data_IF_282322281039
#
_entry.id   IF_282322281039
#
_cell.length_a   1.000
_cell.length_b   1.000
_cell.length_c   1.000
_cell.angle_alpha   90.00
_cell.angle_beta   90.00
_cell.angle_gamma   90.00
#
_symmetry.space_group_name_H-M   'P 1'
#
loop_
_entity.id
_entity.type
_entity.pdbx_description
1 polymer ?
#
# COMPACT_ATOMS: atom_id res chain seq x y z
N UNK A 1 -6.88 -6.24 19.29
CA UNK A 1 -7.72 -5.84 18.02
C UNK A 1 -7.18 -6.87 16.72
N UNK A 2 -7.78 -7.66 16.36
CA UNK A 2 -7.83 -8.36 14.94
C UNK A 2 -6.74 -7.39 13.61
N UNK A 3 -5.99 -8.46 12.99
CA UNK A 3 -5.24 -8.19 11.85
C UNK A 3 -6.80 -7.90 10.53
N UNK A 4 -6.59 -6.59 10.16
CA UNK A 4 -7.91 -6.63 9.24
C UNK A 4 -7.10 -7.40 8.01
N UNK A 5 -7.76 -8.52 7.75
CA UNK A 5 -7.30 -9.47 6.44
C UNK A 5 -8.01 -8.90 5.03
N UNK A 6 -8.81 -7.84 5.25
CA UNK A 6 -9.43 -7.27 3.95
C UNK A 6 -8.42 -6.16 3.49
N UNK A 7 -7.57 -5.63 4.07
CA UNK A 7 -6.52 -4.56 3.99
C UNK A 7 -5.40 -5.11 3.46
N UNK A 8 -5.04 -6.24 4.30
CA UNK A 8 -3.77 -6.95 3.78
C UNK A 8 -3.95 -7.43 2.26
N UNK A 9 -5.13 -7.85 1.85
CA UNK A 9 -5.42 -8.70 0.75
C UNK A 9 -5.15 -7.30 -0.39
N UNK A 10 -5.86 -6.01 0.14
CA UNK A 10 -6.15 -4.86 -0.65
C UNK A 10 -4.29 -4.03 -0.91
N UNK A 11 -3.40 -4.16 0.10
CA UNK A 11 -2.34 -4.17 0.03
C UNK A 11 -1.50 -5.03 -0.72
N UNK A 12 -1.35 -6.31 -0.69
CA UNK A 12 -0.80 -7.00 -1.59
C UNK A 12 -1.43 -7.07 -3.14
N UNK A 13 -2.77 -7.21 -3.45
CA UNK A 13 -3.12 -6.13 -4.52
C UNK A 13 -2.31 -5.10 -4.76
N UNK A 14 -2.04 -4.03 -4.30
CA UNK A 14 -1.85 -2.93 -4.39
C UNK A 14 -0.05 -2.64 -5.19
N UNK A 15 0.83 -4.00 -4.12
CA UNK A 15 2.30 -4.16 -4.48
C UNK A 15 1.81 -5.21 -5.98
N UNK A 16 1.02 -5.89 -6.27
CA UNK A 16 1.43 -6.85 -7.15
C UNK A 16 0.96 -6.11 -8.53
N UNK A 17 -0.29 -4.94 -8.48
CA UNK A 17 -0.41 -4.36 -9.55
C UNK A 17 0.41 -3.33 -9.94
N UNK A 18 1.04 -2.98 -9.11
CA UNK A 18 2.48 -1.85 -9.58
C UNK A 18 3.88 -2.29 -10.23
N UNK A 19 3.76 -3.81 -9.54
CA UNK A 19 4.95 -4.58 -9.98
C UNK A 19 4.55 -5.29 -11.41
N UNK A 20 2.89 -5.20 -11.78
CA UNK A 20 2.75 -5.92 -12.92
C UNK A 20 2.70 -4.74 -14.08
N UNK A 21 1.97 -3.79 -13.42
CA UNK A 21 2.00 -2.99 -14.25
C UNK A 21 3.19 -2.05 -14.72
N UNK A 22 3.82 -1.93 -14.18
CA UNK A 22 5.41 -1.59 -14.63
C UNK A 22 6.26 -2.92 -15.66
N UNK A 23 6.06 -4.28 -15.49
CA UNK A 23 6.67 -5.06 -15.97
C UNK A 23 5.65 -5.07 -17.45
N UNK A 24 4.42 -4.65 -17.59
CA UNK A 24 4.14 -4.98 -18.84
C UNK A 24 3.67 -3.49 -19.74
N UNK A 25 3.89 -2.49 -19.28
CA UNK A 25 4.17 -1.28 -19.34
C UNK A 25 5.65 -0.93 -20.39
N UNK A 26 6.67 -1.26 -19.12
CA UNK A 26 7.88 -1.28 -19.93
C UNK A 26 8.70 -2.11 -20.89
N UNK A 27 8.76 -1.74 -22.09
CA UNK A 27 10.01 -2.10 -23.16
C UNK A 27 10.90 -1.25 -23.01
N UNK A 28 12.05 -2.88 -23.25
CA UNK A 28 13.38 -2.41 -23.71
C UNK A 28 13.87 -2.77 -24.96
N UNK A 29 13.86 -1.76 -25.69
CA UNK A 29 14.87 -2.57 -26.86
C UNK A 29 15.84 -2.69 -27.22
N UNK A 30 16.22 -3.43 -27.97
CA UNK A 30 17.37 -3.71 -28.11
C UNK A 30 17.93 -2.84 -29.96
N UNK A 31 18.89 -2.16 -29.73
CA UNK A 31 18.63 -0.97 -31.04
C UNK A 31 20.01 -1.54 -31.64
N UNK A 32 20.78 -1.55 -32.98
CA UNK A 32 21.54 -1.99 -33.37
C UNK A 32 23.15 -1.46 -33.23
N UNK A 33 23.02 -0.34 -31.81
CA UNK A 33 24.13 0.01 -32.07
C UNK A 33 24.74 -0.69 -30.03
N UNK A 34 23.72 -1.81 -29.75
CA UNK A 34 23.77 -2.80 -28.63
C UNK A 34 23.46 -2.39 -27.58
N UNK A 35 22.91 -0.92 -27.86
CA UNK A 35 22.16 0.47 -26.31
C UNK A 35 20.50 -0.53 -26.62
N UNK A 36 20.09 -0.16 -25.30
CA UNK A 36 18.64 -0.69 -24.39
C UNK A 36 17.94 0.97 -24.68
N UNK A 37 16.77 0.59 -25.49
CA UNK A 37 15.79 1.86 -25.39
C UNK A 37 14.67 1.63 -24.83
N UNK A 38 14.29 2.28 -24.11
CA UNK A 38 12.77 2.59 -23.73
C UNK A 38 11.98 2.63 -24.69
N UNK A 39 11.00 1.60 -24.28
CA UNK A 39 9.58 1.76 -25.73
C UNK A 39 8.32 1.47 -24.27
N UNK A 40 7.28 1.76 -24.46
CA UNK A 40 5.55 1.38 -24.27
C UNK A 40 4.50 0.81 -25.27
N UNK A 41 4.42 -0.15 -24.92
CA UNK A 41 3.17 -0.94 -25.67
C UNK A 41 1.99 0.24 -25.37
N UNK A 42 1.92 1.23 -24.44
CA UNK A 42 0.56 1.85 -24.47
C UNK A 42 0.67 2.88 -25.91
N UNK A 43 1.88 3.45 -26.34
CA UNK A 43 2.05 4.16 -27.46
C UNK A 43 1.43 3.46 -28.74
N UNK A 44 2.08 2.06 -29.16
CA UNK A 44 1.82 1.32 -29.98
C UNK A 44 0.72 0.80 -29.82
N UNK A 45 -0.18 0.31 -28.93
CA UNK A 45 -1.51 -0.52 -28.64
C UNK A 45 -2.02 0.39 -27.85
N UNK A 46 -2.54 1.38 -28.14
CA UNK A 46 -3.80 2.66 -27.26
C UNK A 46 -4.64 1.68 -26.67
N UNK A 47 -5.36 0.68 -27.30
CA UNK A 47 -6.44 -0.28 -27.07
C UNK A 47 -5.92 -0.74 -25.41
N UNK A 48 -4.84 -1.20 -25.16
CA UNK A 48 -4.43 -1.78 -23.88
C UNK A 48 -4.72 -0.75 -22.58
N UNK A 49 -4.77 0.71 -23.11
CA UNK A 49 -5.01 2.00 -21.71
C UNK A 49 -5.97 1.61 -20.43
N UNK A 50 -6.69 1.64 -20.93
CA UNK A 50 -7.42 0.78 -20.21
C UNK A 50 -7.24 -0.19 -18.85
N UNK A 51 -6.35 -1.02 -19.70
CA UNK A 51 -5.86 -2.08 -19.03
C UNK A 51 -5.54 -1.52 -17.51
N UNK A 52 -4.77 -0.56 -17.69
CA UNK A 52 -3.75 0.56 -16.70
C UNK A 52 -4.85 0.89 -15.54
N UNK A 53 -6.13 1.07 -15.65
CA UNK A 53 -7.01 1.25 -14.65
C UNK A 53 -7.25 -0.14 -13.42
N UNK A 54 -6.86 -1.06 -13.84
CA UNK A 54 -6.84 -2.14 -13.07
C UNK A 54 -5.23 -2.56 -12.35
N UNK A 55 -4.22 -2.04 -12.84
CA UNK A 55 -2.54 -2.64 -12.44
C UNK A 55 -2.20 -0.83 -12.02
N UNK A 56 -2.91 0.32 -12.24
CA UNK A 56 -2.39 1.50 -11.35
C UNK A 56 -3.36 1.35 -10.03
N UNK A 57 -2.51 1.14 -9.16
CA UNK A 57 -2.99 0.38 -7.72
C UNK A 57 -2.60 1.46 -6.42
N UNK A 58 -1.65 2.39 -6.97
CA UNK A 58 -1.12 3.53 -5.86
C UNK A 58 -2.21 4.01 -4.83
N UNK A 59 -3.30 4.02 -5.67
CA UNK A 59 -4.16 4.64 -4.60
C UNK A 59 -4.63 3.55 -3.36
N UNK A 60 -4.37 2.64 -4.10
CA UNK A 60 -5.18 1.60 -2.58
C UNK A 60 -4.15 1.29 -1.84
N UNK A 61 -2.37 1.84 -2.60
CA UNK A 61 -1.37 1.06 -1.28
C UNK A 61 -1.36 2.44 -0.14
N UNK A 62 -1.71 3.75 -0.71
CA UNK A 62 -1.93 4.69 0.40
C UNK A 62 -3.00 4.66 0.94
N UNK A 63 -3.87 4.14 0.63
CA UNK A 63 -4.98 4.17 1.60
C UNK A 63 -4.57 3.00 2.64
N UNK A 64 -4.03 1.68 2.23
CA UNK A 64 -2.88 0.36 3.26
C UNK A 64 -2.23 1.34 3.94
N UNK A 65 -1.37 2.13 3.43
CA UNK A 65 -1.10 2.96 4.28
C UNK A 65 -0.95 4.32 5.49
N UNK A 66 -2.10 4.33 5.12
CA UNK A 66 -3.25 5.42 6.05
C UNK A 66 -3.67 4.53 7.19
N UNK A 67 -4.32 3.10 6.82
CA UNK A 67 -4.74 2.22 7.69
C UNK A 67 -3.43 2.18 8.68
N UNK A 68 -2.63 1.31 8.23
CA UNK A 68 -1.50 0.93 8.97
C UNK A 68 -0.65 2.22 9.45
N UNK A 69 -0.99 3.51 9.20
CA UNK A 69 -0.32 4.47 10.21
C UNK A 69 -1.18 4.75 11.55
N UNK A 70 -2.06 4.91 11.44
CA UNK A 70 -2.78 5.21 12.21
C UNK A 70 -3.63 4.06 13.04
N UNK A 71 -3.01 2.70 13.24
CA UNK A 71 -3.01 1.19 13.61
C UNK A 71 -1.98 1.23 14.12
N UNK A 72 -0.68 1.84 13.91
CA UNK A 72 0.19 1.37 14.08
C UNK A 72 0.73 2.55 15.21
N UNK A 73 0.14 3.74 15.24
CA UNK A 73 0.05 5.41 16.00
C UNK A 73 -0.35 5.44 17.12
N UNK A 74 -1.79 4.26 17.22
CA UNK A 74 -2.71 4.20 18.17
C UNK A 74 -2.23 2.82 19.36
N UNK A 75 -1.35 1.80 18.78
CA UNK A 75 -0.72 0.80 19.20
C UNK A 75 0.84 1.13 20.15
N UNK A 76 1.47 2.53 19.33
CA UNK A 76 2.77 2.79 20.13
C UNK A 76 2.75 3.74 21.28
N UNK A 77 3.68 2.94 22.39
CA UNK A 77 3.63 3.86 23.84
C UNK A 77 4.88 4.74 24.32
N UNK A 78 4.88 5.13 23.17
CA UNK A 78 6.65 5.84 22.88
C UNK A 78 6.21 7.40 22.56
N UNK A 79 6.79 8.30 22.31
CA UNK A 79 6.83 9.44 21.64
C UNK A 79 6.70 9.14 20.07
N UNK A 80 5.72 10.54 19.64
CA UNK A 80 5.40 10.94 17.93
C UNK A 80 6.54 10.37 17.42
N UNK A 81 7.63 11.34 17.73
CA UNK A 81 8.87 11.09 17.47
C UNK A 81 10.14 10.02 17.32
N UNK A 82 9.89 9.12 17.97
CA UNK A 82 10.08 7.40 17.98
C UNK A 82 9.76 7.00 16.85
N UNK A 83 8.36 6.71 17.10
CA UNK A 83 7.18 6.55 16.35
C UNK A 83 7.64 6.08 14.51
N UNK A 84 8.05 7.55 14.24
CA UNK A 84 8.28 8.09 13.19
C UNK A 84 9.76 7.51 12.62
N UNK A 85 11.00 8.06 13.57
CA UNK A 85 11.78 7.51 13.28
C UNK A 85 11.87 5.99 13.02
N UNK A 86 11.46 5.01 13.77
CA UNK A 86 11.18 3.66 13.60
C UNK A 86 10.38 3.48 12.37
N UNK A 87 9.32 4.49 11.45
CA UNK A 87 8.79 3.86 10.32
C UNK A 87 9.67 4.55 9.41
N UNK A 88 10.57 5.58 9.47
CA UNK A 88 10.89 5.99 8.01
C UNK A 88 11.97 5.12 8.10
N UNK A 89 12.56 4.72 8.90
CA UNK A 89 13.82 3.50 9.06
C UNK A 89 13.63 2.46 7.97
N UNK A 90 12.35 1.85 8.65
CA UNK A 90 11.92 0.68 7.68
C UNK A 90 12.21 1.06 6.33
N UNK A 91 11.71 2.51 5.88
CA UNK A 91 11.17 2.81 4.16
C UNK A 91 12.61 2.78 3.54
N UNK A 92 13.21 4.05 4.71
CA UNK A 92 14.42 4.45 4.28
C UNK A 92 15.96 3.24 3.97
N UNK A 93 16.22 2.28 4.81
CA UNK A 93 16.99 1.35 4.77
C UNK A 93 16.95 0.47 3.80
N UNK A 94 16.11 -0.12 3.09
CA UNK A 94 15.71 -0.88 2.09
C UNK A 94 15.68 -0.13 0.41
N UNK A 95 15.71 1.29 0.59
CA UNK A 95 15.62 2.47 -0.70
C UNK A 95 17.62 2.72 -0.52
N UNK A 96 18.14 2.94 0.78
CA UNK A 96 19.78 2.99 0.63
C UNK A 96 20.54 2.00 0.33
N UNK A 97 19.93 1.11 0.63
CA UNK A 97 20.16 -0.16 0.19
C UNK A 97 20.36 -0.47 -1.35
N UNK A 98 19.27 -0.48 -2.18
CA UNK A 98 19.25 -0.25 -3.75
C UNK A 98 20.00 0.67 -4.53
N UNK A 99 20.22 2.21 -3.58
CA UNK A 99 21.06 3.15 -4.44
C UNK A 99 22.61 2.75 -4.63
N UNK A 100 23.01 2.06 -3.31
CA UNK A 100 24.41 1.58 -3.01
C UNK A 100 24.39 -0.08 -4.02
N UNK A 101 23.62 -0.65 -4.08
CA UNK A 101 23.70 -1.88 -4.60
C UNK A 101 23.93 -1.06 -6.48
N UNK A 102 22.65 -0.51 -6.66
CA UNK A 102 22.69 0.27 -7.58
C UNK A 102 23.65 0.38 -8.36
N UNK A 103 24.36 1.83 -7.42
CA UNK A 103 25.46 2.30 -8.15
C UNK A 103 26.79 1.65 -8.21
N UNK A 104 26.98 0.44 -7.69
CA UNK A 104 28.01 -0.29 -7.51
C UNK A 104 27.97 -1.09 -8.97
N UNK A 105 26.52 -1.52 -9.35
CA UNK A 105 26.07 -2.46 -10.54
C UNK A 105 26.25 -1.50 -11.52
N UNK A 106 25.35 -0.21 -11.82
CA UNK A 106 26.56 0.75 -12.62
C UNK A 106 27.79 1.08 -13.26
N UNK A 107 28.65 1.34 -12.20
CA UNK A 107 29.73 1.25 -12.30
C UNK A 107 30.28 0.33 -12.77
N UNK A 108 30.29 -1.27 -12.27
CA UNK A 108 30.69 -2.18 -12.81
C UNK A 108 30.12 -2.72 -14.41
N UNK A 109 29.28 -1.71 -14.97
CA UNK A 109 28.18 -2.29 -15.90
C UNK A 109 29.77 -1.09 -16.91
N UNK A 110 29.48 0.20 -16.41
CA UNK A 110 30.64 1.42 -17.05
C UNK A 110 31.91 0.74 -16.93
N UNK A 111 32.64 0.17 -16.03
CA UNK A 111 33.82 -0.36 -16.46
C UNK A 111 33.98 -2.03 -17.67
N UNK A 112 32.75 -2.45 -17.23
CA UNK A 112 32.67 -3.62 -18.76
C UNK A 112 32.26 -2.66 -20.11
N UNK A 113 32.70 -1.47 -20.38
CA UNK A 113 31.92 -1.54 -21.29
C UNK A 113 30.59 -0.95 -21.82
N UNK A 114 29.75 -0.96 -20.78
CA UNK A 114 28.05 -0.66 -21.37
C UNK A 114 27.42 0.37 -22.11
N UNK A 115 26.64 0.38 -23.09
CA UNK A 115 26.64 1.30 -23.73
C UNK A 115 25.83 2.23 -23.19
N UNK A 116 26.03 3.53 -23.20
CA UNK A 116 25.48 4.91 -22.24
C UNK A 116 24.25 4.61 -22.15
N UNK A 117 23.56 4.43 -23.35
CA UNK A 117 22.09 4.72 -23.34
C UNK A 117 21.27 3.45 -22.17
N UNK A 118 21.84 2.13 -22.64
CA UNK A 118 21.72 0.78 -21.21
C UNK A 118 21.84 1.45 -19.87
N UNK A 119 23.00 2.26 -20.06
CA UNK A 119 23.40 3.02 -18.18
C UNK A 119 22.65 4.00 -18.33
N UNK A 120 21.76 4.93 -19.24
CA UNK A 120 20.93 6.20 -18.65
C UNK A 120 19.39 5.64 -18.33
N UNK A 121 19.16 4.45 -18.98
CA UNK A 121 18.00 3.73 -19.00
C UNK A 121 18.13 3.22 -17.62
N UNK A 122 18.99 1.81 -17.19
CA UNK A 122 19.28 1.21 -16.41
C UNK A 122 19.00 2.12 -14.66
N UNK A 123 19.68 3.55 -15.13
CA UNK A 123 19.84 4.30 -13.72
C UNK A 123 18.37 5.09 -13.69
N UNK A 124 17.58 5.25 -14.36
CA UNK A 124 16.14 6.11 -15.04
C UNK A 124 15.23 4.88 -13.98
N UNK A 125 14.83 3.92 -14.54
CA UNK A 125 14.35 2.60 -13.77
C UNK A 125 14.78 2.43 -12.50
N UNK A 126 15.68 2.19 -12.58
CA UNK A 126 16.29 1.93 -11.02
C UNK A 126 15.73 2.95 -9.82
N UNK A 127 16.19 3.98 -10.14
CA UNK A 127 15.71 5.40 -9.40
C UNK A 127 14.06 5.57 -9.41
N UNK A 128 13.64 5.67 -10.66
CA UNK A 128 12.50 5.77 -11.04
C UNK A 128 11.33 5.17 -9.76
N UNK A 129 11.06 4.41 -9.36
CA UNK A 129 10.06 4.13 -7.86
C UNK A 129 10.39 4.61 -6.73
N UNK A 130 11.45 5.37 -6.50
CA UNK A 130 11.87 5.97 -5.24
C UNK A 130 11.07 7.22 -5.19
N UNK A 131 10.59 7.98 -6.32
CA UNK A 131 9.37 9.10 -5.99
C UNK A 131 8.27 9.18 -5.07
N UNK A 132 7.87 8.11 -5.08
CA UNK A 132 6.88 7.73 -4.33
C UNK A 132 6.64 7.91 -2.70
N UNK A 133 8.45 7.98 -2.50
CA UNK A 133 8.70 7.35 -0.86
C UNK A 133 8.33 8.65 -0.31
N UNK A 134 8.69 10.00 -1.07
CA UNK A 134 8.53 11.55 -0.51
C UNK A 134 7.47 11.48 -0.46
N UNK A 135 6.14 11.43 -0.93
CA UNK A 135 4.40 11.79 -0.71
C UNK A 135 4.44 10.82 0.61
N UNK A 136 5.03 9.26 0.79
CA UNK A 136 4.71 8.37 1.76
C UNK A 136 5.18 8.62 3.22
N UNK A 137 6.32 9.36 2.70
CA UNK A 137 7.02 9.94 4.29
C UNK A 137 6.63 10.97 4.57
N UNK A 138 6.20 12.42 4.27
CA UNK A 138 5.46 13.38 4.62
C UNK A 138 3.90 12.98 5.01
N UNK A 139 3.29 12.22 4.34
CA UNK A 139 1.66 11.60 5.13
C UNK A 139 2.00 10.83 6.06
N UNK A 140 3.03 10.00 6.25
CA UNK A 140 3.86 9.24 7.39
C UNK A 140 4.02 10.53 8.46
N UNK A 141 4.65 11.08 8.42
CA UNK A 141 5.16 12.60 9.57
C UNK A 141 3.98 12.97 9.90
N UNK A 142 2.95 13.49 9.01
CA UNK A 142 2.34 14.34 9.41
C UNK A 142 0.60 13.37 9.78
N UNK A 143 0.83 11.99 10.04
CA UNK A 143 -0.46 11.47 10.64
C UNK A 143 -1.32 11.54 11.52
N UNK A 144 -0.36 12.01 12.87
CA UNK A 144 -1.28 12.27 13.89
C UNK A 144 -2.19 13.40 13.79
N UNK A 145 -1.36 14.47 13.61
CA UNK A 145 -2.52 16.21 12.86
C UNK A 145 -3.62 15.47 12.17
N UNK A 146 -3.34 15.08 10.84
CA UNK A 146 -4.45 14.52 9.76
C UNK A 146 -5.58 13.54 10.53
N UNK A 147 -4.43 12.50 11.51
CA UNK A 147 -5.94 11.81 11.77
C UNK A 147 -6.78 12.83 12.85
N UNK A 148 -6.26 13.04 13.67
CA UNK A 148 -6.73 14.52 14.81
C UNK A 148 -7.75 15.24 13.40
N UNK A 149 -7.45 15.83 12.74
CA UNK A 149 -8.38 16.48 11.83
C UNK A 149 -9.35 16.14 11.42
N UNK A 150 -8.97 14.81 11.17
CA UNK A 150 -10.47 14.09 10.59
C UNK A 150 -11.54 13.48 11.28
N UNK A 151 -10.97 13.53 12.80
CA UNK A 151 -11.50 12.85 13.95
C UNK A 151 -12.94 14.11 14.27
N UNK A 152 -12.21 15.78 14.14
CA UNK A 152 -12.38 16.91 14.51
C UNK A 152 -13.30 17.53 13.59
N UNK A 153 -12.57 17.53 12.61
CA UNK A 153 -13.94 18.07 11.41
C UNK A 153 -14.41 17.59 10.08
N UNK A 154 -14.42 15.99 10.43
CA UNK A 154 -14.75 15.09 9.10
C UNK A 154 -14.10 14.81 8.06
N UNK A 155 -14.34 13.59 7.72
CA UNK A 155 -13.46 12.77 6.68
C UNK A 155 -13.52 13.95 5.07
N UNK A 156 -14.56 14.39 4.80
CA UNK A 156 -14.85 15.23 3.95
C UNK A 156 -14.41 16.67 3.47
N UNK A 157 -14.24 17.25 4.85
CA UNK A 157 -13.55 18.51 4.98
C UNK A 157 -11.98 18.22 5.23
N UNK A 158 -11.92 17.44 5.34
CA UNK A 158 -10.27 17.46 5.25
C UNK A 158 -9.85 16.61 3.66
N UNK A 159 -10.64 16.45 3.30
CA UNK A 159 -10.28 15.64 1.76
C UNK A 159 -10.51 16.39 0.67
N UNK A 160 -11.47 17.62 0.67
CA UNK A 160 -12.34 18.44 -0.11
C UNK A 160 -11.05 19.50 -0.57
N UNK A 161 -9.96 20.18 0.48
CA UNK A 161 -9.23 20.88 0.25
C UNK A 161 -7.35 19.85 -1.02
N UNK A 162 -7.66 19.00 -0.19
CA UNK A 162 -6.65 18.36 -1.18
C UNK A 162 -7.41 17.99 -2.74
N UNK A 163 -8.61 17.82 -2.75
CA UNK A 163 -8.97 17.84 -3.82
C UNK A 163 -9.10 19.06 -5.13
N UNK A 164 -9.18 20.05 -4.15
CA UNK A 164 -9.04 21.02 -4.70
C UNK A 164 -7.91 21.66 -5.78
N UNK A 165 -6.71 21.30 -4.41
CA UNK A 165 -5.31 21.69 -5.10
C UNK A 165 -4.89 20.65 -6.13
N UNK A 166 -5.37 19.32 -6.19
CA UNK A 166 -5.29 18.67 -7.65
C UNK A 166 -6.34 19.36 -8.74
N UNK A 167 -7.55 19.70 -8.44
CA UNK A 167 -8.08 19.88 -9.61
C UNK A 167 -7.45 22.10 -9.96
N UNK A 168 -6.65 22.88 -9.47
CA UNK A 168 -5.93 23.74 -9.85
C UNK A 168 -4.80 22.99 -10.16
N UNK A 169 -4.00 22.54 -10.29
CA UNK A 169 -3.09 22.21 -10.71
C UNK A 169 -3.48 21.09 -11.97
N UNK A 170 -4.55 20.62 -12.40
CA UNK A 170 -4.88 19.75 -13.30
C UNK A 170 -4.97 21.13 -14.03
N UNK A 171 -5.79 22.24 -13.81
CA UNK A 171 -6.25 23.45 -14.65
C UNK A 171 -4.35 24.21 -15.03
N UNK A 172 -3.91 24.10 -14.19
CA UNK A 172 -2.68 24.91 -13.94
C UNK A 172 -1.76 23.76 -15.40
N UNK A 173 -1.42 23.06 -15.07
CA UNK A 173 -0.98 22.16 -16.13
C UNK A 173 -1.24 22.33 -17.72
N UNK A 174 -2.57 22.71 -17.93
CA UNK A 174 -3.33 22.65 -19.00
C UNK A 174 -3.05 24.81 -19.66
N UNK A 175 -2.93 25.34 -18.84
CA UNK A 175 -3.22 26.77 -19.43
C UNK A 175 -1.99 27.46 -18.78
N UNK A 176 -0.90 27.46 -18.06
CA UNK A 176 0.26 27.80 -17.72
C UNK A 176 1.52 27.42 -18.46
N UNK A 177 2.09 28.00 -19.34
CA UNK A 177 3.16 27.34 -20.02
C UNK A 177 4.24 26.59 -18.73
N UNK A 178 4.26 27.03 -17.52
CA UNK A 178 5.36 26.34 -16.63
C UNK A 178 4.21 25.63 -15.46
N UNK A 179 3.26 25.21 -16.14
CA UNK A 179 2.23 24.93 -14.90
C UNK A 179 2.19 23.33 -13.82
N UNK A 180 3.64 22.96 -14.85
CA UNK A 180 4.39 21.74 -14.13
C UNK A 180 5.02 21.98 -12.80
N UNK A 181 5.37 23.76 -12.49
CA UNK A 181 5.85 23.90 -11.13
C UNK A 181 5.11 23.37 -9.68
N UNK A 182 3.99 23.26 -10.31
CA UNK A 182 2.68 22.74 -9.01
C UNK A 182 2.70 21.44 -9.04
N UNK A 183 3.24 20.37 -9.59
CA UNK A 183 3.53 19.12 -9.71
C UNK A 183 3.87 18.55 -8.47
N UNK A 184 5.00 19.18 -7.48
CA UNK A 184 5.32 18.57 -6.01
C UNK A 184 4.04 19.05 -5.11
N UNK A 185 3.61 19.62 -5.08
CA UNK A 185 1.53 19.92 -3.85
C UNK A 185 0.85 19.08 -4.75
N UNK A 186 0.70 19.07 -5.76
CA UNK A 186 -0.64 17.49 -6.19
C UNK A 186 0.32 16.90 -5.87
N UNK A 187 1.12 16.15 -6.44
CA UNK A 187 1.86 14.77 -5.77
C UNK A 187 1.21 14.40 -4.15
N UNK A 188 1.55 15.31 -3.23
CA UNK A 188 1.36 15.49 -1.53
C UNK A 188 -0.44 15.14 -1.79
N UNK A 189 -1.29 16.34 -2.63
CA UNK A 189 -2.65 16.48 -2.33
C UNK A 189 -3.25 15.01 -3.12
N UNK A 190 -2.86 14.52 -4.11
CA UNK A 190 -3.52 13.21 -4.92
C UNK A 190 -3.72 12.15 -4.07
N UNK A 191 -2.21 11.79 -3.02
CA UNK A 191 -1.94 10.71 -2.49
C UNK A 191 -2.87 10.92 -1.32
N UNK A 192 -2.71 12.31 -0.44
CA UNK A 192 -3.26 12.31 0.51
C UNK A 192 -4.68 11.77 0.59
N UNK A 193 -5.52 11.94 -0.28
CA UNK A 193 -7.14 11.63 -0.67
C UNK A 193 -7.02 9.94 -0.40
N UNK A 194 -6.13 8.83 -0.61
CA UNK A 194 -7.13 7.85 -0.18
C UNK A 194 -5.65 7.32 0.67
N UNK A 195 -5.11 8.51 1.59
CA UNK A 195 -4.54 7.84 2.64
C UNK A 195 -5.55 8.41 4.11
N UNK A 196 -6.05 9.49 3.44
CA UNK A 196 -7.14 9.95 4.77
C UNK A 196 -8.27 9.07 4.71
N UNK A 197 -8.77 8.44 3.39
CA UNK A 197 -9.29 7.68 3.62
C UNK A 197 -9.45 5.85 4.38
N UNK A 198 -8.19 5.53 4.71
CA UNK A 198 -7.09 4.80 5.56
C UNK A 198 -7.18 4.96 6.61
N UNK A 199 -7.26 6.69 6.84
CA UNK A 199 -6.89 6.88 8.61
C UNK A 199 -7.89 6.41 9.13
N UNK A 200 -9.37 7.57 8.63
CA UNK A 200 -10.79 7.22 8.87
C UNK A 200 -11.09 5.75 8.63
N UNK A 201 -11.04 5.08 7.71
CA UNK A 201 -11.36 3.47 7.76
C UNK A 201 -10.78 2.82 9.00
N UNK A 202 -9.50 3.14 9.77
CA UNK A 202 -8.92 2.86 11.07
C UNK A 202 -9.84 3.06 12.14
N UNK A 203 -10.04 4.00 11.97
CA UNK A 203 -11.45 5.04 12.82
C UNK A 203 -12.71 4.31 13.07
N UNK A 204 -13.37 3.35 11.99
CA UNK A 204 -14.20 2.44 11.75
C UNK A 204 -15.79 3.64 11.06
N UNK A 205 -14.85 4.63 10.61
CA UNK A 205 -16.06 5.27 9.78
C UNK A 205 -16.53 5.41 8.63
N UNK A 206 -15.14 4.02 7.80
CA UNK A 206 -15.51 4.04 6.72
C UNK A 206 -16.51 2.39 6.67
N UNK A 207 -17.02 1.89 7.64
CA UNK A 207 -17.07 0.52 8.05
C UNK A 207 -18.73 -0.52 7.31
N UNK A 208 -18.97 0.84 6.87
CA UNK A 208 -20.42 0.34 5.80
C UNK A 208 -20.38 -0.13 4.45
N UNK A 209 -21.32 -1.03 3.70
CA UNK A 209 -21.06 -1.13 2.54
C UNK A 209 -21.99 -0.16 1.99
N UNK A 210 -22.69 0.67 2.05
CA UNK A 210 -23.68 1.68 2.08
C UNK A 210 -22.31 2.82 1.54
N UNK A 211 -21.76 3.03 2.49
CA UNK A 211 -20.45 3.85 2.00
C UNK A 211 -19.20 3.30 1.29
N UNK A 212 -19.44 2.20 1.26
CA UNK A 212 -18.06 1.46 0.14
C UNK A 212 -19.28 1.76 -1.31
N UNK A 213 -19.78 1.14 -1.19
CA UNK A 213 -20.79 1.74 -2.58
C UNK A 213 -20.69 3.64 -3.49
N UNK A 214 -21.18 4.06 -2.16
CA UNK A 214 -20.78 5.37 -2.53
C UNK A 214 -19.37 5.68 -2.93
N UNK A 215 -18.42 5.15 -2.74
CA UNK A 215 -17.10 5.85 -3.04
C UNK A 215 -17.04 5.09 -3.83
N UNK A 216 -17.08 3.38 -4.69
CA UNK A 216 -16.66 2.97 -5.83
C UNK A 216 -17.63 3.81 -7.25
N UNK A 217 -19.09 4.12 -6.68
CA UNK A 217 -19.98 4.47 -7.80
C UNK A 217 -19.61 6.12 -7.71
N UNK A 218 -19.81 6.69 -6.77
CA UNK A 218 -19.34 8.47 -7.12
C UNK A 218 -17.72 8.52 -7.65
N UNK A 219 -16.76 7.27 -7.30
CA UNK A 219 -15.42 7.47 -7.95
C UNK A 219 -15.82 6.90 -9.90
N UNK A 220 -16.71 5.98 -9.84
CA UNK A 220 -16.80 6.06 -11.19
C UNK A 220 -17.28 7.06 -12.07
N UNK A 221 -18.36 7.43 -11.61
CA UNK A 221 -19.41 8.54 -12.11
C UNK A 221 -18.06 9.52 -12.05
N UNK A 222 -17.55 9.99 -11.53
CA UNK A 222 -16.03 11.49 -11.46
C UNK A 222 -15.28 10.76 -12.76
N UNK A 223 -14.82 9.44 -12.47
CA UNK A 223 -14.03 8.88 -13.98
C UNK A 223 -14.58 8.49 -14.50
N UNK A 224 -15.77 8.25 -15.46
CA UNK A 224 -16.56 8.49 -16.97
C UNK A 224 -16.70 10.08 -17.02
N UNK A 225 -17.01 10.75 -15.96
CA UNK A 225 -16.88 12.57 -16.44
C UNK A 225 -15.89 13.36 -16.88
N UNK A 226 -14.87 13.18 -16.26
CA UNK A 226 -13.48 13.34 -16.76
C UNK A 226 -12.92 12.72 -17.79
N UNK A 227 -13.16 11.49 -18.24
CA UNK A 227 -12.92 10.86 -19.20
C UNK A 227 -13.68 11.55 -20.98
N UNK A 228 -15.28 12.21 -20.30
CA UNK A 228 -15.93 13.02 -21.18
C UNK A 228 -15.34 14.40 -21.20
N UNK A 229 -14.39 14.59 -20.75
CA UNK A 229 -14.20 16.01 -20.84
C UNK A 229 -12.45 15.73 -20.78
N UNK A 230 -12.07 15.24 -21.39
CA UNK A 230 -10.51 15.28 -22.09
C UNK A 230 -10.28 14.73 -21.70
N UNK A 231 -9.82 14.09 -20.26
CA UNK A 231 -8.57 13.44 -19.42
C UNK A 231 -7.91 11.94 -20.07
N UNK A 232 -6.83 11.97 -20.57
CA UNK A 232 -6.24 10.59 -20.99
C UNK A 232 -6.94 9.59 -20.76
N UNK A 233 -7.18 8.44 -21.26
CA UNK A 233 -7.87 7.67 -21.14
C UNK A 233 -6.29 6.38 -20.09
N UNK A 234 -5.34 6.69 -20.21
CA UNK A 234 -4.15 5.92 -19.61
C UNK A 234 -4.16 6.25 -17.92
N UNK A 235 -4.43 5.56 -17.46
CA UNK A 235 -3.91 6.10 -16.26
C UNK A 235 -2.69 5.80 -15.93
N UNK A 236 -1.73 6.00 -16.42
CA UNK A 236 -0.67 6.37 -16.09
C UNK A 236 0.33 6.62 -17.44
N UNK A 237 1.44 7.39 -17.09
CA UNK A 237 2.20 8.72 -18.76
C UNK A 237 2.31 7.55 -19.70
N UNK A 238 2.32 8.15 -20.87
CA UNK A 238 2.19 7.14 -22.49
C UNK A 238 3.37 8.52 -23.07
N UNK A 239 4.40 7.50 -23.32
CA UNK A 239 5.53 8.20 -23.94
C UNK A 239 5.04 9.22 -25.06
N UNK A 240 5.63 10.67 -25.61
CA UNK A 240 5.04 11.35 -26.62
C UNK A 240 3.39 11.94 -26.38
N UNK A 241 2.80 11.50 -25.26
CA UNK A 241 1.20 12.58 -24.74
C UNK A 241 1.84 13.83 -23.75
N UNK A 242 1.45 14.71 -24.50
CA UNK A 242 1.85 15.60 -23.61
C UNK A 242 1.13 15.95 -21.93
N UNK A 243 0.34 15.09 -21.93
CA UNK A 243 -0.51 15.39 -20.39
C UNK A 243 -0.88 13.79 -20.03
N UNK A 244 -0.11 13.83 -18.36
CA UNK A 244 -0.26 12.30 -17.98
C UNK A 244 -1.57 12.24 -16.96
N UNK A 245 -2.05 11.23 -16.55
CA UNK A 245 -3.11 11.50 -15.26
C UNK A 245 -1.93 10.60 -13.82
N UNK A 246 -0.82 11.11 -14.34
CA UNK A 246 0.30 10.38 -13.06
C UNK A 246 1.44 11.41 -12.44
N UNK A 247 1.59 12.07 -13.60
CA UNK A 247 2.60 12.82 -13.67
C UNK A 247 2.35 14.72 -13.96
N UNK A 248 1.60 15.18 -13.18
CA UNK A 248 1.73 14.86 -11.97
C UNK A 248 0.32 14.25 -12.03
N UNK A 249 -0.60 13.69 -10.51
CA UNK A 249 -1.30 12.95 -10.55
C UNK A 249 -2.57 13.58 -10.68
N UNK A 250 -3.27 13.64 -11.57
CA UNK A 250 -4.75 14.40 -11.74
C UNK A 250 -6.26 13.83 -10.59
N UNK A 251 -7.27 15.01 -11.23
CA UNK A 251 -8.25 13.78 -10.68
C UNK A 251 -8.83 12.92 -10.93
N UNK A 252 -8.50 12.55 -12.24
CA UNK A 252 -8.86 10.69 -12.71
C UNK A 252 -7.90 10.18 -12.05
N UNK A 253 -7.07 10.26 -11.22
CA UNK A 253 -6.05 9.10 -10.43
C UNK A 253 -6.75 9.14 -9.10
N UNK A 254 -7.19 10.14 -8.78
CA UNK A 254 -7.93 10.32 -7.41
C UNK A 254 -9.30 9.88 -7.66
N UNK A 255 -9.97 9.78 -8.65
CA UNK A 255 -11.53 9.46 -8.89
C UNK A 255 -11.09 7.75 -9.27
N UNK A 256 -9.92 7.20 -9.47
CA UNK A 256 -9.71 6.12 -10.20
C UNK A 256 -9.79 5.16 -8.45
N UNK A 257 -8.44 6.07 -7.70
CA UNK A 257 -8.12 5.73 -6.38
C UNK A 257 -9.63 5.40 -5.78
N UNK A 258 -10.57 6.57 -5.64
CA UNK A 258 -11.76 6.19 -5.31
C UNK A 258 -12.54 4.85 -5.24
N UNK A 259 -12.70 4.72 -6.81
CA UNK A 259 -13.55 3.49 -7.17
C UNK A 259 -12.79 2.17 -6.78
N UNK A 260 -11.18 2.10 -6.63
CA UNK A 260 -10.79 0.72 -5.92
C UNK A 260 -10.81 0.75 -4.84
N UNK A 261 -10.69 1.66 -4.02
CA UNK A 261 -10.96 1.79 -2.41
C UNK A 261 -12.55 1.03 -2.43
N UNK A 262 -13.13 1.60 -2.98
CA UNK A 262 -15.20 1.42 -2.37
C UNK A 262 -15.18 -0.24 -2.91
N UNK A 263 -14.59 -0.47 -4.43
CA UNK A 263 -14.71 -1.41 -4.68
C UNK A 263 -13.88 -2.95 -3.76
N UNK A 264 -12.58 -2.41 -3.38
CA UNK A 264 -12.04 -2.89 -2.40
C UNK A 264 -12.85 -3.59 -1.01
N UNK A 265 -13.42 -2.58 -0.63
CA UNK A 265 -14.10 -2.46 0.49
C UNK A 265 -15.43 -3.41 0.55
N UNK A 266 -16.39 -3.10 -0.83
CA UNK A 266 -17.45 -3.96 -0.95
C UNK A 266 -16.86 -5.74 -1.18
N UNK A 267 -15.68 -5.59 -1.87
CA UNK A 267 -15.28 -7.05 -1.71
C UNK A 267 -14.53 -7.89 -0.35
N UNK A 268 -14.44 -6.70 0.55
CA UNK A 268 -14.00 -7.70 1.71
C UNK A 268 -14.72 -8.53 2.35
N UNK A 269 -15.76 -9.34 2.04
CA UNK A 269 -16.50 -10.74 2.87
C UNK A 269 -15.56 -12.04 1.70
N UNK A 270 -15.13 -11.70 0.57
CA UNK A 270 -14.42 -12.14 -0.45
C UNK A 270 -12.67 -12.37 -0.23
N UNK A 271 -12.45 -10.64 0.03
CA UNK A 271 -11.35 -11.17 0.93
C UNK A 271 -10.69 -11.93 2.20
N UNK A 272 -11.86 -11.91 3.10
CA UNK A 272 -11.96 -12.72 4.29
C UNK A 272 -11.73 -14.40 4.11
N UNK A 273 -12.96 -14.54 3.26
CA UNK A 273 -12.77 -16.30 3.08
C UNK A 273 -11.51 -16.53 2.02
N UNK A 274 -11.12 -15.99 1.23
CA UNK A 274 -9.82 -16.16 0.30
C UNK A 274 -8.55 -16.32 1.52
N UNK A 275 -8.62 -14.84 2.36
CA UNK A 275 -7.42 -15.46 3.39
C UNK A 275 -7.15 -16.52 4.39
N UNK A 276 -8.63 -16.61 4.26
CA UNK A 276 -8.88 -17.75 5.20
C UNK A 276 -8.16 -19.26 5.19
N UNK A 277 -7.95 -19.41 3.95
CA UNK A 277 -7.13 -20.47 3.12
C UNK A 277 -5.79 -20.32 3.85
N UNK A 278 -5.29 -21.66 3.77
CA UNK A 278 -3.68 -21.51 4.52
C UNK A 278 -2.77 -20.85 3.29
N UNK A 279 -2.84 -21.04 2.16
CA UNK A 279 -1.34 -21.07 0.72
C UNK A 279 -2.19 -19.16 0.19
N UNK A 280 -3.27 -18.73 0.26
CA UNK A 280 -3.23 -17.59 -0.26
C UNK A 280 -3.17 -16.55 0.50
N UNK A 281 -3.27 -17.36 2.18
CA UNK A 281 -3.25 -16.29 3.64
C UNK A 281 -1.64 -16.42 3.94
N UNK A 282 -0.91 -17.27 3.19
CA UNK A 282 0.62 -17.17 3.63
C UNK A 282 1.55 -16.40 2.65
N UNK A 283 0.87 -16.50 0.98
CA UNK A 283 1.11 -15.93 0.38
C UNK A 283 1.00 -14.38 0.38
N UNK A 284 -0.20 -13.77 0.63
CA UNK A 284 0.02 -12.21 0.91
C UNK A 284 0.79 -11.70 2.28
N UNK A 285 0.98 -12.28 3.42
CA UNK A 285 1.45 -12.14 4.17
C UNK A 285 3.12 -12.17 4.05
N UNK A 286 3.61 -13.15 2.97
CA UNK A 286 5.02 -12.65 2.64
C UNK A 286 4.87 -11.50 1.86
N UNK A 287 4.11 -10.94 0.41
CA UNK A 287 3.95 -10.00 -0.25
C UNK A 287 4.09 -9.08 0.88
N UNK A 288 3.17 -8.21 2.00
CA UNK A 288 3.18 -7.71 2.64
C UNK A 288 4.58 -7.24 3.53
N UNK A 289 4.73 -8.77 3.91
CA UNK A 289 6.09 -8.51 5.06
C UNK A 289 7.54 -7.71 3.76
N UNK A 290 7.23 -8.22 2.38
CA UNK A 290 8.10 -7.96 1.78
C UNK A 290 7.74 -6.13 0.88
N UNK A 291 6.96 -6.07 0.91
CA UNK A 291 6.09 -4.70 -0.13
C UNK A 291 7.12 -3.83 -0.15
N UNK A 292 7.64 -3.70 0.64
CA UNK A 292 8.76 -2.15 0.39
C UNK A 292 10.08 -2.54 -0.49
N UNK A 293 10.57 -3.89 -0.33
CA UNK A 293 11.82 -4.73 -1.07
C UNK A 293 11.41 -5.07 -2.41
N UNK A 294 9.97 -5.59 -2.16
CA UNK A 294 8.94 -5.55 -3.92
C UNK A 294 9.31 -4.79 -4.60
N UNK A 295 8.90 -4.00 -4.19
CA UNK A 295 8.48 -2.43 -4.76
C UNK A 295 10.09 -1.57 -4.99
N UNK A 296 10.66 -1.81 -4.90
CA UNK A 296 12.34 -1.25 -4.58
C UNK A 296 12.95 -2.02 -6.07
N UNK A 297 12.78 -3.51 -6.17
CA UNK A 297 13.80 -4.34 -6.48
C UNK A 297 13.02 -4.76 -8.25
N UNK A 298 11.76 -4.56 -8.44
CA UNK A 298 11.07 -5.27 -9.43
C UNK A 298 11.66 -4.22 -11.14
N UNK A 299 11.76 -3.30 -10.83
CA UNK A 299 12.37 -2.78 -11.88
C UNK A 299 13.78 -2.78 -12.31
N UNK A 300 14.58 -2.78 -11.05
CA UNK A 300 16.46 -2.93 -11.24
C UNK A 300 16.39 -4.86 -11.94
N UNK A 301 15.37 -5.72 -11.27
CA UNK A 301 14.91 -6.92 -12.01
C UNK A 301 14.96 -6.80 -13.93
N UNK A 302 13.94 -6.21 -13.68
CA UNK A 302 13.43 -5.71 -15.17
C UNK A 302 14.81 -5.88 -16.15
N UNK A 303 15.64 -4.75 -15.69
CA UNK A 303 16.74 -4.03 -16.11
C UNK A 303 17.62 -4.86 -16.59
N UNK A 304 18.29 -5.48 -15.00
CA UNK A 304 19.21 -6.44 -15.06
C UNK A 304 18.82 -8.08 -15.82
N UNK A 305 17.71 -8.17 -16.01
CA UNK A 305 17.44 -9.21 -16.61
C UNK A 305 17.45 -9.40 -18.27
N UNK A 306 16.99 -8.24 -18.80
CA UNK A 306 17.01 -7.80 -19.97
C UNK A 306 18.25 -7.50 -20.54
N UNK A 307 18.83 -6.55 -19.77
CA UNK A 307 20.23 -6.04 -19.54
C UNK A 307 21.41 -7.59 -19.84
N UNK A 308 21.73 -8.53 -19.30
CA UNK A 308 22.33 -9.42 -18.81
C UNK A 308 21.95 -10.43 -20.27
N UNK A 309 20.81 -11.09 -20.86
CA UNK A 309 19.68 -11.51 -21.92
C UNK A 309 20.59 -11.15 -23.27
N UNK A 310 20.35 -9.41 -23.26
CA UNK A 310 20.97 -8.83 -24.87
C UNK A 310 22.15 -9.10 -24.98
N UNK A 311 23.41 -9.36 -23.85
CA UNK A 311 24.85 -9.87 -24.35
C UNK A 311 24.91 -11.09 -24.92
N UNK A 312 23.49 -11.70 -25.48
CA UNK A 312 23.69 -12.88 -26.32
C UNK A 312 23.37 -12.55 -27.67
N UNK A 313 23.41 -11.25 -27.82
CA UNK A 313 23.27 -10.56 -29.44
C UNK A 313 21.82 -10.70 -30.09
N UNK A 314 20.86 -11.95 -29.33
CA UNK A 314 19.57 -12.02 -30.09
C UNK A 314 18.82 -11.18 -28.84
N UNK A 315 18.38 -11.21 -29.87
CA UNK A 315 16.48 -9.92 -30.00
C UNK A 315 15.59 -10.76 -29.35
N UNK A 316 15.62 -11.40 -27.81
CA UNK A 316 14.62 -12.15 -27.49
C UNK A 316 13.00 -11.50 -27.31
N UNK A 317 11.88 -12.12 -28.31
CA UNK A 317 10.53 -11.22 -28.46
C UNK A 317 10.14 -11.13 -26.91
N UNK A 318 9.23 -9.74 -26.58
CA UNK A 318 8.94 -9.51 -25.27
C UNK A 318 9.53 -8.93 -24.53
N UNK A 319 10.93 -9.39 -24.53
CA UNK A 319 12.18 -8.63 -23.87
C UNK A 319 13.33 -7.75 -24.57
N UNK A 320 13.68 -7.30 -25.53
CA UNK A 320 14.46 -6.70 -26.48
C UNK A 320 13.62 -6.05 -27.72
N UNK A 321 12.69 -6.96 -28.45
CA UNK A 321 11.64 -6.17 -29.32
C UNK A 321 10.99 -5.07 -29.26
N UNK A 322 10.67 -4.76 -30.40
CA UNK A 322 9.78 -3.73 -30.16
C UNK A 322 8.02 -3.83 -29.74
N UNK A 323 7.70 -3.39 -28.73
CA UNK A 323 6.41 -3.72 -27.74
C UNK A 323 5.12 -3.15 -29.18
N UNK A 324 5.12 -3.74 -30.68
CA UNK A 324 4.18 -3.35 -31.85
C UNK A 324 3.34 -3.82 -31.89
N UNK A 325 2.87 -5.23 -31.22
CA UNK A 325 1.87 -5.85 -31.20
C UNK A 325 1.37 -6.68 -29.99
N UNK A 326 0.59 -7.48 -30.75
CA UNK A 326 -0.32 -8.42 -29.51
C UNK A 326 0.52 -9.39 -29.14
N UNK A 327 1.42 -9.97 -30.09
CA UNK A 327 2.55 -11.27 -29.94
C UNK A 327 3.25 -10.59 -29.23
N UNK A 328 4.05 -9.76 -28.71
CA UNK A 328 5.11 -9.15 -27.47
C UNK A 328 4.10 -9.06 -26.47
N UNK A 329 3.11 -8.48 -26.30
CA UNK A 329 2.33 -8.65 -25.16
C UNK A 329 2.17 -10.65 -24.71
N UNK A 330 1.65 -11.38 -25.45
CA UNK A 330 2.36 -12.58 -25.45
C UNK A 330 3.43 -13.11 -24.73
N UNK A 331 4.57 -13.17 -25.43
CA UNK A 331 5.66 -13.25 -25.23
C UNK A 331 6.10 -12.50 -24.08
N UNK A 332 5.79 -11.47 -23.39
CA UNK A 332 6.22 -10.50 -22.34
C UNK A 332 5.29 -11.23 -21.29
N UNK A 333 3.94 -12.09 -21.26
CA UNK A 333 3.61 -13.05 -20.30
C UNK A 333 4.51 -13.76 -19.86
N UNK A 334 4.75 -14.77 -20.95
CA UNK A 334 5.98 -15.85 -20.87
C UNK A 334 7.03 -15.58 -19.82
N UNK A 335 7.54 -14.31 -19.99
CA UNK A 335 8.72 -13.77 -19.13
C UNK A 335 8.64 -13.32 -17.58
N UNK A 336 7.15 -13.16 -17.15
CA UNK A 336 6.63 -12.92 -15.89
C UNK A 336 7.04 -13.75 -14.80
N UNK A 337 7.32 -15.22 -15.26
CA UNK A 337 7.33 -16.13 -13.82
C UNK A 337 8.62 -16.42 -13.74
N UNK A 338 9.43 -16.05 -14.41
CA UNK A 338 11.18 -15.66 -14.58
C UNK A 338 11.41 -14.56 -13.36
N UNK A 339 11.02 -13.35 -14.62
CA UNK A 339 10.91 -12.08 -13.52
C UNK A 339 10.56 -12.14 -12.05
N UNK A 340 9.51 -12.95 -11.70
CA UNK A 340 9.01 -13.16 -10.48
C UNK A 340 9.95 -13.69 -9.24
N UNK A 341 10.99 -15.12 -10.23
CA UNK A 341 11.28 -15.86 -8.99
C UNK A 341 12.85 -15.35 -8.90
N UNK A 342 13.48 -14.45 -9.92
CA UNK A 342 14.55 -13.68 -10.06
C UNK A 342 14.41 -12.48 -8.93
N UNK A 343 12.80 -11.62 -8.88
CA UNK A 343 12.85 -10.98 -7.26
C UNK A 343 12.23 -11.49 -6.44
N UNK A 344 11.66 -12.48 -6.48
CA UNK A 344 11.78 -13.60 -5.00
C UNK A 344 13.18 -13.99 -4.69
N UNK A 345 13.87 -14.42 -5.25
CA UNK A 345 15.85 -14.62 -5.04
C UNK A 345 16.08 -13.67 -4.60
N UNK A 346 15.97 -12.02 -5.04
CA UNK A 346 16.61 -10.77 -4.61
C UNK A 346 16.12 -10.36 -3.07
N UNK A 347 14.69 -10.62 -3.33
CA UNK A 347 14.35 -9.93 -1.83
C UNK A 347 14.58 -10.89 -0.76
N UNK A 348 14.83 -12.35 -0.88
CA UNK A 348 14.73 -13.58 0.05
C UNK A 348 16.40 -13.09 0.54
N UNK A 349 17.29 -13.18 -0.48
CA UNK A 349 19.08 -12.99 -0.14
C UNK A 349 19.19 -11.78 0.70
N UNK A 350 18.61 -10.46 0.25
CA UNK A 350 18.68 -9.25 1.32
C UNK A 350 18.34 -9.47 2.23
N UNK A 351 17.30 -10.40 2.88
CA UNK A 351 17.02 -10.17 3.87
C UNK A 351 17.94 -11.02 5.22
N UNK A 352 18.82 -11.93 4.29
CA UNK A 352 19.85 -12.87 5.37
C UNK A 352 20.84 -12.17 5.63
N UNK A 353 21.24 -10.83 4.69
CA UNK A 353 22.24 -9.91 4.69
C UNK A 353 21.87 -9.10 5.89
N UNK A 354 20.74 -8.70 6.14
CA UNK A 354 19.98 -7.59 6.93
C UNK A 354 19.69 -8.12 8.80
N UNK A 355 19.74 -9.45 8.61
CA UNK A 355 19.34 -9.61 10.03
C UNK A 355 20.78 -10.42 10.27
N UNK A 356 21.64 -10.12 10.00
CA UNK A 356 22.97 -10.37 10.95
C UNK A 356 23.49 -9.29 12.05
N UNK A 357 22.96 -8.17 11.45
CA UNK A 357 22.67 -7.13 12.15
C UNK A 357 22.07 -6.24 13.43
N UNK A 358 20.99 -7.42 13.45
CA UNK A 358 19.84 -7.34 14.66
C UNK A 358 20.37 -7.04 16.36
N UNK A 359 19.36 -6.30 16.90
CA UNK A 359 19.75 -5.83 18.16
C UNK A 359 19.62 -6.89 19.81
N UNK A 360 19.87 -7.82 19.06
CA UNK A 360 19.64 -9.24 20.17
C UNK A 360 20.36 -9.61 20.65
N UNK A 361 21.72 -9.00 20.16
CA UNK A 361 23.31 -9.18 21.21
C UNK A 361 23.06 -8.64 22.34
N UNK A 362 22.59 -7.84 22.95
CA UNK A 362 22.39 -7.14 24.00
C UNK A 362 21.14 -7.54 25.07
N UNK A 363 20.53 -8.54 24.81
CA UNK A 363 19.90 -9.32 25.68
C UNK A 363 19.89 -10.57 26.04
N UNK A 364 21.75 -11.34 25.86
CA UNK A 364 21.70 -11.88 27.05
C UNK A 364 22.52 -11.60 28.33
N UNK A 365 21.35 -11.61 29.52
CA UNK A 365 22.36 -11.40 31.00
C UNK A 365 23.66 -12.09 30.86
N UNK A 366 24.57 -11.55 30.90
CA UNK A 366 26.04 -12.40 31.39
C UNK A 366 25.67 -12.88 32.71
N UNK A 367 24.98 -14.26 32.93
CA UNK A 367 25.31 -15.36 33.87
C UNK A 367 26.59 -15.05 34.66
N UNK A 368 26.96 -14.19 35.59
CA UNK A 368 27.79 -14.11 36.60
C UNK A 368 27.54 -15.95 37.04
N UNK A 369 29.15 -16.68 37.10
CA UNK A 369 29.41 -17.55 38.23
C UNK A 369 29.73 -17.23 39.46
N UNK A 370 28.77 -17.15 40.70
CA UNK A 370 29.23 -17.01 41.81
C UNK A 370 28.37 -18.17 42.63
N UNK A 371 29.49 -19.03 43.27
CA UNK A 371 29.78 -19.65 44.19
C UNK A 371 28.46 -20.29 44.68
N UNK A 372 28.43 -21.57 44.91
CA UNK A 372 28.05 -22.28 46.58
C UNK A 372 28.39 -21.51 47.52
N UNK A 373 27.36 -21.46 48.25
CA UNK A 373 27.20 -21.71 49.83
C UNK A 373 25.68 -22.60 49.93
N UNK A 374 25.77 -23.88 50.39
CA UNK A 374 25.20 -24.24 51.46
C UNK A 374 24.48 -23.53 52.60
N UNK A 375 23.31 -23.47 52.67
CA UNK A 375 22.86 -23.26 53.88
C UNK A 375 21.28 -23.58 53.84
N UNK A 376 20.95 -24.91 54.60
CA UNK A 376 20.27 -25.75 55.99
C UNK A 376 18.31 -25.41 54.66
N UNK A 377 17.72 -26.34 55.00
CA UNK A 377 16.50 -26.67 54.63
C UNK A 377 15.97 -26.63 56.03
N UNK A 378 14.71 -25.01 56.48
CA UNK A 378 14.14 -25.25 57.43
C UNK A 378 12.65 -25.59 56.90
N UNK A 379 11.79 -26.76 57.29
CA UNK A 379 10.28 -26.86 56.87
C UNK A 379 9.21 -26.40 57.82
N UNK A 380 8.47 -25.29 57.09
CA UNK A 380 7.39 -24.93 57.31
C UNK A 380 6.19 -25.58 57.61
N UNK A 381 5.33 -25.71 58.70
CA UNK A 381 4.36 -26.62 59.36
C UNK A 381 2.97 -26.27 58.25
N UNK A 382 2.95 -27.28 58.23
CA UNK A 382 1.49 -28.35 57.69
C UNK A 382 0.39 -27.29 58.78
N UNK A 383 -0.63 -26.66 57.23
CA UNK A 383 -1.95 -26.15 58.19
C UNK A 383 -3.17 -27.28 57.78
N UNK A 384 -3.55 -27.98 58.22
CA UNK A 384 -4.69 -29.01 58.61
C UNK A 384 -5.84 -28.44 58.01
N UNK A 385 -6.71 -28.79 57.44
CA UNK A 385 -8.32 -28.48 57.00
C UNK A 385 -8.60 -29.11 57.48
N UNK A 386 -9.70 -28.98 58.68
CA UNK A 386 -10.46 -30.05 58.98
C UNK A 386 -11.76 -30.02 58.28
N UNK A 387 -12.40 -31.13 57.73
CA UNK A 387 -13.78 -31.94 57.13
C UNK A 387 -14.43 -31.96 58.37
N UNK A 388 -15.36 -31.43 58.72
CA UNK A 388 -16.95 -31.98 58.86
C UNK A 388 -18.13 -30.37 59.20
N UNK A 389 -19.08 -30.96 58.62
CA UNK A 389 -20.33 -30.74 58.74
C UNK A 389 -21.25 -29.95 58.42
N UNK A 390 -22.07 -29.75 57.46
CA UNK A 390 -23.61 -30.62 57.93
C UNK A 390 -24.30 -29.42 58.02
N UNK A 391 -25.55 -29.09 56.66
CA UNK A 391 -26.63 -29.02 57.34
C UNK A 391 -27.21 -28.61 55.65
N UNK A 392 -27.93 -29.00 55.16
CA UNK A 392 -29.51 -29.14 54.57
C UNK A 392 -30.43 -28.07 55.11
N UNK A 393 -30.92 -27.25 54.24
CA UNK A 393 -32.48 -26.98 54.68
C UNK A 393 -32.44 -25.96 53.35
N UNK A 394 -33.89 -25.56 52.69
CA UNK A 394 -34.82 -25.44 51.97
C UNK A 394 -35.27 -24.32 51.52
N UNK A 395 -35.37 -24.11 50.20
CA UNK A 395 -36.96 -24.08 49.72
C UNK A 395 -37.39 -22.99 50.26
N UNK A 396 -38.67 -22.55 49.62
CA UNK A 396 -39.51 -21.90 48.77
C UNK A 396 -39.89 -20.33 49.21
N UNK A 397 -40.22 -19.83 47.98
CA UNK A 397 -41.36 -19.04 47.80
C UNK A 397 -41.33 -17.77 48.09
N UNK A 398 -41.53 -17.06 47.59
CA UNK A 398 -43.13 -16.49 46.63
C UNK A 398 -43.10 -15.36 45.79
N UNK A 399 -43.86 -15.65 44.75
CA UNK A 399 -44.95 -14.93 43.61
C UNK A 399 -45.81 -14.02 44.66
N UNK A 400 -45.66 -12.98 44.21
CA UNK A 400 -46.88 -11.87 43.67
C UNK A 400 -47.23 -10.69 43.26
N UNK A 401 -47.47 -10.71 42.33
CA UNK A 401 -48.35 -10.19 41.39
C UNK A 401 -49.16 -9.08 42.53
N UNK A 402 -49.13 -7.78 41.36
CA UNK A 402 -50.85 -7.14 41.38
C UNK A 402 -50.12 -5.98 40.63
N UNK A 403 -50.68 -5.41 39.61
CA UNK A 403 -51.59 -5.21 38.82
C UNK A 403 -52.17 -3.89 39.91
N UNK A 404 -52.83 -2.58 39.41
CA UNK A 404 -53.89 -2.00 38.83
C UNK A 404 -53.84 -0.51 38.13
N UNK A 405 -54.22 -0.99 37.02
CA UNK A 405 -55.11 0.17 35.99
C UNK A 405 -56.28 1.17 36.92
N UNK A 406 -57.10 1.49 36.15
CA UNK A 406 -56.88 3.01 36.01
C UNK A 406 -57.72 4.07 36.51
N UNK A 407 -57.91 5.44 36.45
CA UNK A 407 -59.13 5.77 35.68
C UNK A 407 -58.87 7.19 34.82
N UNK A 408 -59.40 7.25 33.85
CA UNK A 408 -60.31 7.67 32.52
C UNK A 408 -60.87 9.17 33.14
N UNK A 409 -61.12 9.74 32.43
CA UNK A 409 -62.07 10.86 31.83
C UNK A 409 -61.21 12.58 31.46
N UNK A 410 -62.25 13.18 30.72
CA UNK A 410 -61.78 14.44 30.51
C UNK A 410 -61.77 14.85 29.46
N UNK A 411 -62.64 15.08 28.58
CA UNK A 411 -63.42 15.56 26.77
C UNK A 411 -63.38 17.05 27.30
N UNK A 412 -62.90 17.85 26.28
CA UNK A 412 -63.75 18.81 25.52
C UNK A 412 -63.11 20.09 24.75
N UNK A 413 -62.60 20.03 23.38
CA UNK A 413 -63.58 20.80 22.72
C UNK A 413 -62.84 21.81 22.38
N UNK A 414 -62.97 22.47 20.60
CA UNK A 414 -62.66 23.76 20.25
C UNK A 414 -61.67 23.82 19.36
N UNK A 415 -62.47 23.66 17.65
CA UNK A 415 -61.70 23.95 16.75
C UNK A 415 -62.57 25.53 16.57
N UNK A 416 -62.63 26.37 15.48
CA UNK A 416 -61.43 26.51 14.39
C UNK A 416 -60.97 27.69 14.12
N UNK A 417 -60.14 28.12 13.65
CA UNK A 417 -59.79 29.28 12.46
C UNK A 417 -58.51 28.81 11.88
#
# INVERSE_FOLDING_TARGET
>A
MSRDRAVDALRAYAIGGVVLGHWLVTGLVLAGDGGLHQASPLTMLPDLRPVTWVLQTLGLFFFAAGFGSARSLARHQGGTGRWLARRSRRLLLPAVALLGVGAAVLLAATVAGAPDDTLAVGLRLAVSPLWFLVPLLLLVAVSGPLRAAVRRWGLVRCVVPAVAVVAASDVAVRVLPDGVAVAPVSVVAAWAVPYLLGLAYADGRLAGRRTAGLLAAGGAVALAALLAVGYPVSAVGVPGEGVSNLNPPSLLAVALALTQVGLGLLARPGWERLLARPLPGRAVTAVNHNAVRIYLWHQPVLVTVTALTARGGLALPGLHTAPDGPAWVLARFCWLPLLAVVLVTVVRTGRRHGSADGPDRWRRPRGGALADRSAECVPAPAQVYDHRRSGRADLQEVIAVRDSDPPSRGRADGQPR
#
